data_IF_102369453455
#
_entry.id   IF_102369453455
#
_cell.length_a   1.000
_cell.length_b   1.000
_cell.length_c   1.000
_cell.angle_alpha   90.00
_cell.angle_beta   90.00
_cell.angle_gamma   90.00
#
_symmetry.space_group_name_H-M   'P 1'
#
loop_
_entity.id
_entity.type
_entity.pdbx_description
1 polymer ?
#
# COMPACT_ATOMS: atom_id res chain seq x y z
N UNK A 1 -2.36 15.83 -20.07
CA UNK A 1 -2.64 15.81 -19.16
C UNK A 1 -2.72 15.74 -17.47
N UNK A 2 -3.38 15.78 -16.42
CA UNK A 2 -2.70 15.77 -15.24
C UNK A 2 -2.04 15.16 -14.86
N UNK A 3 -0.82 14.68 -14.25
CA UNK A 3 -0.50 13.82 -13.54
C UNK A 3 -0.98 13.30 -11.87
N UNK A 4 -0.47 12.67 -11.08
CA UNK A 4 -1.07 12.38 -10.02
C UNK A 4 -0.52 13.30 -9.04
N UNK A 5 0.98 13.50 -9.27
CA UNK A 5 2.32 14.22 -8.53
C UNK A 5 1.90 15.73 -8.74
N UNK A 6 0.81 15.90 -9.78
CA UNK A 6 0.73 17.22 -9.94
C UNK A 6 -0.49 17.64 -9.34
N UNK A 7 -1.36 17.18 -8.54
CA UNK A 7 -2.56 16.93 -8.03
C UNK A 7 -2.41 17.50 -6.25
N UNK A 8 -1.23 17.62 -6.11
CA UNK A 8 -0.88 17.91 -4.58
C UNK A 8 -1.37 17.46 -3.63
N UNK A 9 -2.24 16.57 -4.01
CA UNK A 9 -2.33 15.23 -2.85
C UNK A 9 -1.29 15.01 -1.94
N UNK A 10 -1.61 14.70 -0.73
CA UNK A 10 -0.24 14.18 0.79
C UNK A 10 -1.05 12.68 0.78
N UNK A 11 -2.49 12.55 1.05
CA UNK A 11 -3.32 11.37 1.49
C UNK A 11 -4.34 10.61 0.63
N UNK A 12 -4.85 9.61 1.37
CA UNK A 12 -5.48 8.90 0.63
C UNK A 12 -6.38 8.02 1.67
N UNK A 13 -7.73 8.29 1.14
CA UNK A 13 -8.77 7.98 1.43
C UNK A 13 -9.35 7.13 0.84
N UNK A 14 -9.47 5.52 1.27
CA UNK A 14 -9.99 4.80 -0.08
C UNK A 14 -11.19 3.78 0.75
N UNK A 15 -12.43 4.50 -0.18
CA UNK A 15 -13.77 3.44 0.27
C UNK A 15 -13.73 2.31 -0.27
N UNK A 16 -14.17 1.33 0.48
CA UNK A 16 -14.55 0.09 -0.31
C UNK A 16 -13.20 -0.94 -0.28
N UNK A 17 -12.21 -0.93 0.32
CA UNK A 17 -10.74 -1.09 0.21
C UNK A 17 -10.73 -2.65 -0.36
N UNK A 18 -11.50 -2.81 -0.18
CA UNK A 18 -11.73 -4.78 -0.69
C UNK A 18 -11.87 -4.82 -1.76
N UNK A 19 -11.56 -3.61 -2.76
CA UNK A 19 -11.82 -4.03 -4.53
C UNK A 19 -10.18 -3.63 -5.19
N UNK A 20 -9.10 -3.20 -3.91
CA UNK A 20 -7.77 -3.78 -4.27
C UNK A 20 -6.84 -4.40 -3.88
N UNK A 21 -7.60 -5.64 -3.41
CA UNK A 21 -6.85 -6.99 -3.21
C UNK A 21 -6.09 -7.76 -3.51
N UNK A 22 -6.42 -7.26 -4.76
CA UNK A 22 -5.77 -8.25 -5.92
C UNK A 22 -4.61 -7.47 -6.53
N UNK A 23 -3.72 -7.36 -5.72
CA UNK A 23 -2.79 -6.77 -6.49
C UNK A 23 -1.38 -7.76 -6.98
N UNK A 24 -0.54 -7.14 -7.95
CA UNK A 24 0.13 -8.41 -8.51
C UNK A 24 1.30 -8.27 -8.34
N UNK A 25 1.88 -9.51 -7.47
CA UNK A 25 2.81 -10.37 -6.38
C UNK A 25 3.33 -11.70 -6.96
N UNK A 26 4.53 -11.70 -7.44
CA UNK A 26 5.17 -13.21 -7.57
C UNK A 26 5.25 -13.37 -6.37
N UNK A 27 5.66 -14.94 -6.16
CA UNK A 27 5.59 -15.72 -5.14
C UNK A 27 5.89 -16.82 -5.38
N UNK A 28 6.95 -17.59 -4.76
CA UNK A 28 7.46 -18.91 -4.53
C UNK A 28 6.12 -20.10 -4.39
N UNK A 29 5.13 -19.75 -3.97
CA UNK A 29 3.97 -20.40 -3.77
C UNK A 29 2.92 -20.38 -4.42
N UNK A 30 2.08 -21.12 -5.55
CA UNK A 30 1.29 -20.56 -6.23
C UNK A 30 -0.06 -19.99 -5.58
N UNK A 31 -0.50 -20.97 -4.49
CA UNK A 31 -1.87 -20.09 -3.65
C UNK A 31 -1.66 -18.33 -3.51
N UNK A 32 0.05 -18.22 -3.48
CA UNK A 32 0.36 -17.02 -2.46
C UNK A 32 0.46 -15.87 -4.27
N UNK A 33 0.72 -16.54 -5.15
CA UNK A 33 0.97 -15.31 -6.15
C UNK A 33 0.15 -14.96 -7.37
N UNK A 34 0.23 -13.76 -7.79
CA UNK A 34 -0.94 -13.46 -8.43
C UNK A 34 0.07 -12.62 -9.42
N UNK A 35 0.10 -13.01 -10.73
CA UNK A 35 0.48 -12.47 -12.06
C UNK A 35 -0.57 -11.54 -12.59
N UNK A 36 -1.79 -11.82 -12.73
CA UNK A 36 -2.88 -10.84 -13.85
C UNK A 36 -3.40 -10.06 -12.40
N UNK A 37 -3.02 -9.58 -11.55
CA UNK A 37 -3.24 -8.37 -10.67
C UNK A 37 -3.76 -7.33 -11.49
N UNK A 38 -5.22 -6.71 -10.60
CA UNK A 38 -5.65 -5.77 -11.11
C UNK A 38 -5.16 -3.97 -11.39
N UNK A 39 -5.22 -3.34 -12.26
CA UNK A 39 -4.66 -2.01 -12.29
C UNK A 39 -4.85 -1.30 -11.37
N UNK A 40 -5.41 -1.20 -11.17
CA UNK A 40 -6.54 -0.66 -9.44
C UNK A 40 -5.48 -0.25 -8.34
N UNK A 41 -5.07 -1.61 -8.25
CA UNK A 41 -4.46 -2.19 -6.53
C UNK A 41 -2.67 -1.94 -7.01
N UNK A 42 -2.31 -1.99 -8.09
CA UNK A 42 -1.22 -1.56 -8.86
C UNK A 42 -1.38 0.18 -8.65
N UNK A 43 -2.23 0.38 -9.66
CA UNK A 43 -2.03 2.16 -9.28
C UNK A 43 -2.16 2.62 -7.86
N UNK A 44 -3.13 1.84 -7.28
CA UNK A 44 -2.88 2.32 -5.39
C UNK A 44 -1.70 2.25 -4.72
N UNK A 45 -0.70 1.08 -5.36
CA UNK A 45 0.52 0.76 -4.38
C UNK A 45 1.07 1.86 -5.66
N UNK A 46 1.29 2.59 -6.26
CA UNK A 46 2.52 3.18 -6.57
C UNK A 46 2.07 4.78 -6.15
N UNK A 47 0.97 4.99 -5.91
CA UNK A 47 0.72 6.09 -5.23
C UNK A 47 0.35 6.04 -3.72
N UNK A 48 0.62 4.94 -3.26
CA UNK A 48 0.54 4.99 -1.82
C UNK A 48 2.03 5.07 -1.36
N UNK A 49 3.41 4.49 -1.84
CA UNK A 49 4.67 4.91 -2.18
C UNK A 49 4.75 5.73 -2.14
N UNK A 50 4.48 6.73 -3.44
CA UNK A 50 4.82 7.96 -3.73
C UNK A 50 4.61 9.03 -2.40
N UNK A 51 3.25 8.87 -1.83
CA UNK A 51 2.80 10.03 -0.83
C UNK A 51 3.59 9.77 0.39
N UNK A 52 4.23 8.30 0.79
CA UNK A 52 4.43 8.26 1.76
C UNK A 52 5.86 8.54 1.94
N UNK A 53 7.23 8.66 0.76
CA UNK A 53 8.21 9.00 0.82
C UNK A 53 8.23 10.34 0.99
N UNK A 54 7.01 11.21 -0.26
CA UNK A 54 7.01 12.41 0.53
C UNK A 54 6.59 13.19 2.01
N UNK A 55 5.53 12.30 2.10
CA UNK A 55 5.44 12.63 4.07
C UNK A 55 6.80 12.31 4.72
N UNK A 56 7.54 11.68 4.65
CA UNK A 56 8.92 11.07 4.90
C UNK A 56 10.01 12.19 4.64
N UNK A 57 9.86 12.39 3.42
CA UNK A 57 10.89 13.69 2.99
C UNK A 57 10.55 14.89 3.70
N UNK A 58 9.20 15.60 4.09
CA UNK A 58 9.34 16.66 4.84
C UNK A 58 9.01 16.34 5.94
N UNK A 59 8.63 15.18 6.57
CA UNK A 59 9.41 14.83 8.42
C UNK A 59 10.24 15.16 8.37
N UNK A 60 11.51 14.79 7.61
CA UNK A 60 12.86 14.45 7.67
C UNK A 60 12.99 16.02 7.92
N UNK A 61 12.81 17.55 6.67
CA UNK A 61 13.14 18.48 7.16
C UNK A 61 12.48 19.77 8.22
N UNK A 62 11.85 19.06 8.75
CA UNK A 62 11.04 19.42 10.06
C UNK A 62 11.81 18.80 11.49
N UNK A 63 12.57 18.25 11.23
CA UNK A 63 13.15 17.06 12.46
C UNK A 63 12.48 16.41 13.11
N UNK A 64 11.24 15.52 12.47
CA UNK A 64 10.78 14.55 12.46
C UNK A 64 10.70 13.19 11.67
N UNK A 65 12.34 13.26 11.52
CA UNK A 65 12.62 12.44 10.42
C UNK A 65 12.27 10.86 11.06
N UNK A 66 11.79 10.27 12.42
CA UNK A 66 11.11 9.21 12.81
C UNK A 66 9.63 8.97 12.94
N UNK A 67 9.02 9.90 12.29
CA UNK A 67 7.60 10.17 12.24
C UNK A 67 7.22 9.07 11.87
N UNK A 68 5.78 8.47 12.02
CA UNK A 68 5.36 7.67 10.77
C UNK A 68 4.84 8.29 9.65
N UNK A 69 5.37 8.27 8.65
CA UNK A 69 4.38 8.17 7.16
C UNK A 69 3.22 7.81 7.15
N UNK A 70 2.28 8.40 7.69
CA UNK A 70 0.72 8.21 7.50
C UNK A 70 0.18 8.63 6.07
N UNK A 71 0.27 7.86 4.55
CA UNK A 71 -0.01 8.07 3.37
C UNK A 71 -1.54 7.55 3.14
N UNK A 72 -2.41 6.69 4.01
CA UNK A 72 -2.90 6.24 3.20
C UNK A 72 -4.10 5.59 4.54
N UNK A 73 -5.80 5.57 4.12
CA UNK A 73 -6.37 5.12 5.32
C UNK A 73 -7.48 4.59 4.18
N UNK A 74 -8.19 3.25 4.86
CA UNK A 74 -9.15 2.17 4.44
C UNK A 74 -10.33 2.40 4.97
N UNK A 75 -11.47 2.55 4.32
CA UNK A 75 -12.63 2.18 4.84
C UNK A 75 -13.42 1.02 4.71
N UNK A 76 -13.71 -0.30 4.42
CA UNK A 76 -14.77 -1.33 4.03
C UNK A 76 -15.20 -2.25 4.76
N UNK A 77 -16.13 -2.22 4.95
CA UNK A 77 -17.39 -3.54 5.55
C UNK A 77 -16.54 -4.91 5.90
N UNK A 78 -16.07 -5.09 4.63
CA UNK A 78 -15.57 -6.61 4.82
C UNK A 78 -13.95 -6.23 4.45
N UNK A 79 -13.04 -6.00 5.88
CA UNK A 79 -12.07 -6.24 5.80
C UNK A 79 -11.18 -6.75 4.94
N UNK A 80 -11.28 -8.27 4.96
CA UNK A 80 -10.60 -9.60 4.26
C UNK A 80 -11.87 -10.25 3.94
N UNK A 81 -11.92 -10.67 2.93
CA UNK A 81 -12.45 -12.01 2.41
C UNK A 81 -12.20 -13.31 2.87
N UNK A 82 -11.17 -13.48 2.55
CA UNK A 82 -10.79 -15.03 3.15
C UNK A 82 -9.11 -15.21 3.13
N UNK A 83 -8.60 -14.84 2.83
CA UNK A 83 -7.18 -15.33 2.52
C UNK A 83 -5.67 -14.44 3.11
N UNK A 84 -5.07 -15.54 3.52
CA UNK A 84 -3.34 -14.38 4.43
C UNK A 84 -2.69 -13.60 3.15
N UNK A 85 -2.86 -13.46 1.70
CA UNK A 85 -2.60 -12.98 0.93
C UNK A 85 -3.65 -11.58 0.75
N UNK A 86 -4.66 -11.55 1.08
CA UNK A 86 -5.18 -10.12 0.77
C UNK A 86 -4.86 -9.50 2.19
N UNK A 87 -4.39 -10.44 3.72
CA UNK A 87 -4.14 -9.86 4.95
C UNK A 87 -2.68 -8.93 4.22
N UNK A 88 -1.75 -9.63 3.79
CA UNK A 88 -0.69 -8.86 3.04
C UNK A 88 -0.35 -7.88 2.29
N UNK A 89 -1.34 -7.92 1.15
CA UNK A 89 -1.72 -7.06 0.23
C UNK A 89 -2.16 -5.34 1.26
N UNK A 90 -3.08 -5.60 1.82
CA UNK A 90 -3.71 -4.90 3.25
C UNK A 90 -2.25 -3.77 4.02
N UNK A 91 -1.78 -5.08 4.67
CA UNK A 91 -0.88 -4.30 5.40
C UNK A 91 0.28 -3.82 4.79
N UNK A 92 0.98 -4.13 3.33
CA UNK A 92 1.55 -3.49 2.47
C UNK A 92 1.04 -2.24 2.11
N UNK A 93 -0.17 -2.10 1.71
CA UNK A 93 -0.61 -1.03 1.63
C UNK A 93 -0.23 0.43 3.12
N UNK A 94 -1.04 -0.27 4.04
CA UNK A 94 -1.10 0.39 4.96
C UNK A 94 0.21 0.90 5.81
N UNK A 95 1.12 -0.49 6.09
CA UNK A 95 2.10 -0.59 7.21
C UNK A 95 3.16 -1.24 6.26
N UNK A 96 3.60 -0.84 5.22
CA UNK A 96 4.82 -1.68 4.45
C UNK A 96 5.75 -1.99 5.57
N UNK A 97 6.36 -0.98 6.67
CA UNK A 97 7.32 -1.03 7.28
C UNK A 97 6.64 -2.56 8.72
N UNK A 98 5.83 -2.72 8.51
CA UNK A 98 5.74 -3.53 10.11
C UNK A 98 5.88 -5.51 8.94
N UNK A 99 5.62 -5.14 7.66
CA UNK A 99 6.13 -6.55 6.63
C UNK A 99 7.59 -6.28 6.76
N UNK A 100 8.05 -5.33 6.35
CA UNK A 100 9.95 -5.26 6.50
C UNK A 100 10.32 -5.38 7.93
N UNK A 101 10.00 -5.13 8.86
CA UNK A 101 10.43 -5.34 10.14
C UNK A 101 10.34 -7.17 10.69
N UNK A 102 8.94 -7.67 10.54
CA UNK A 102 8.86 -9.02 10.24
C UNK A 102 9.75 -9.93 8.97
N UNK A 103 10.82 -9.01 8.09
CA UNK A 103 11.14 -10.32 7.03
C UNK A 103 10.02 -10.46 5.85
N UNK A 104 8.62 -10.13 5.79
CA UNK A 104 7.72 -10.12 4.57
C UNK A 104 8.23 -9.27 3.85
N UNK A 105 8.79 -8.69 3.30
CA UNK A 105 8.66 -7.48 2.06
C UNK A 105 8.31 -8.09 1.20
N UNK A 106 8.13 -8.95 0.72
CA UNK A 106 7.55 -10.17 -0.24
C UNK A 106 7.02 -11.06 0.35
N UNK A 107 5.69 -11.82 -0.30
CA UNK A 107 5.33 -12.57 -0.25
C UNK A 107 6.06 -13.99 -0.28
N UNK A 108 6.37 -15.06 0.16
CA UNK A 108 7.16 -15.84 -0.16
C UNK A 108 6.60 -17.10 0.48
#
# INVERSE_FOLDING_TARGET
GLTFEQSGCDFLFIDEAHDYKNLTRPSNSADLAVTNGSQRATDLEMKAKYLREKARALGAEQGMAHAPAKAIAFATGTPISNSLSEIWVMTKYLRPDLLHEAGLGRID
#
